data_IF_720481755895
#
_entry.id   IF_720481755895
#
_cell.length_a   1.000
_cell.length_b   1.000
_cell.length_c   1.000
_cell.angle_alpha   90.00
_cell.angle_beta   90.00
_cell.angle_gamma   90.00
#
_symmetry.space_group_name_H-M   'P 1'
#
loop_
_entity.id
_entity.type
_entity.pdbx_description
1 polymer ?
#
# COMPACT_ATOMS: atom_id res chain seq x y z
N UNK A 1 14.32 -3.67 -7.60
CA UNK A 1 14.94 -4.46 -6.62
C UNK A 1 14.30 -4.44 -5.15
N UNK A 2 12.99 -5.49 -5.21
CA UNK A 2 11.92 -5.14 -5.18
C UNK A 2 10.92 -5.67 -3.70
N UNK A 3 10.20 -5.19 -2.75
CA UNK A 3 9.88 -6.03 -1.61
C UNK A 3 11.37 -6.67 -1.16
N UNK A 4 12.56 -6.56 -1.43
CA UNK A 4 13.44 -7.42 -1.54
C UNK A 4 14.99 -6.62 -1.22
N UNK A 5 15.24 -5.39 -0.76
CA UNK A 5 16.41 -4.39 -0.74
C UNK A 5 16.15 -3.94 0.69
N UNK A 6 15.21 -4.70 1.71
CA UNK A 6 14.95 -4.56 3.36
C UNK A 6 15.04 -5.94 3.98
N UNK A 7 14.80 -7.03 3.74
CA UNK A 7 14.85 -8.72 4.40
C UNK A 7 16.18 -9.12 3.91
N UNK A 8 16.97 -8.57 2.64
CA UNK A 8 17.58 -8.72 2.06
C UNK A 8 18.97 -8.62 2.83
N UNK A 9 19.39 -8.33 3.92
CA UNK A 9 19.50 -7.03 4.56
C UNK A 9 19.30 -7.21 5.96
N UNK A 10 18.31 -7.78 6.70
CA UNK A 10 18.13 -7.28 8.74
C UNK A 10 18.60 -8.55 9.17
N UNK A 11 19.47 -9.01 9.10
CA UNK A 11 19.91 -9.40 7.73
C UNK A 11 21.61 -8.47 7.19
N UNK A 12 21.79 -7.37 7.44
CA UNK A 12 22.76 -6.21 7.24
C UNK A 12 22.33 -5.24 6.00
N UNK A 13 21.53 -4.26 5.98
CA UNK A 13 21.15 -2.93 5.10
C UNK A 13 21.64 -2.27 5.08
N UNK A 14 21.61 -2.07 3.42
CA UNK A 14 20.69 -0.27 2.67
C UNK A 14 19.65 0.20 2.46
N UNK A 15 18.98 0.98 3.29
CA UNK A 15 18.23 2.53 3.06
C UNK A 15 16.72 2.14 2.86
N UNK A 16 16.47 2.01 1.75
CA UNK A 16 15.16 2.68 1.18
C UNK A 16 14.13 1.60 1.76
N UNK A 17 14.07 0.70 2.72
CA UNK A 17 13.29 -0.02 2.87
C UNK A 17 12.75 -0.74 4.13
N UNK A 18 12.86 0.03 4.96
CA UNK A 18 12.14 -0.05 6.55
C UNK A 18 11.47 1.48 6.41
N UNK A 19 11.74 2.33 5.67
CA UNK A 19 11.04 3.55 5.58
C UNK A 19 9.38 3.50 4.98
N UNK A 20 9.20 2.37 4.06
CA UNK A 20 8.04 1.51 3.63
C UNK A 20 7.03 0.59 4.44
N UNK A 21 7.58 0.38 5.44
CA UNK A 21 7.16 -0.85 6.52
C UNK A 21 5.33 -0.39 6.57
N UNK A 22 4.73 0.22 5.83
CA UNK A 22 3.13 1.09 5.82
C UNK A 22 3.00 2.01 5.28
N UNK A 23 4.33 3.23 5.47
CA UNK A 23 3.58 4.57 5.35
C UNK A 23 3.02 5.11 6.73
N UNK A 24 3.29 4.59 8.05
CA UNK A 24 2.90 4.80 8.97
C UNK A 24 4.35 6.26 9.36
N UNK A 25 4.44 7.29 10.15
CA UNK A 25 5.62 7.73 10.65
C UNK A 25 5.99 7.57 11.68
N UNK A 26 7.13 6.53 11.85
CA UNK A 26 7.83 6.17 13.21
C UNK A 26 8.29 7.40 13.51
N UNK A 27 7.75 7.95 14.78
CA UNK A 27 8.47 8.55 15.32
C UNK A 27 9.54 7.57 16.58
N UNK A 28 10.96 7.35 16.07
CA UNK A 28 12.27 6.37 16.73
C UNK A 28 12.67 7.37 18.05
N UNK A 29 11.76 7.50 18.52
CA UNK A 29 12.38 8.36 20.23
C UNK A 29 12.31 6.62 21.07
N UNK A 30 10.92 6.03 21.36
CA UNK A 30 11.08 4.82 22.61
C UNK A 30 10.63 3.98 21.67
N UNK A 31 10.69 3.54 20.51
CA UNK A 31 10.24 1.40 20.22
C UNK A 31 9.01 1.32 20.98
N UNK A 32 8.14 1.91 20.57
CA UNK A 32 6.96 1.54 20.86
C UNK A 32 6.10 1.41 20.47
N UNK A 33 5.08 0.38 20.12
CA UNK A 33 4.53 0.14 19.00
C UNK A 33 2.45 0.18 19.63
N UNK A 34 1.92 0.75 18.79
CA UNK A 34 0.83 1.20 19.15
C UNK A 34 -0.08 0.06 18.90
N UNK A 35 -0.83 -1.30 19.52
CA UNK A 35 -0.93 -2.27 19.44
C UNK A 35 -2.47 -2.42 18.31
N UNK A 36 -3.19 -0.91 19.07
CA UNK A 36 -4.17 -0.70 17.39
C UNK A 36 -3.70 1.15 17.51
N UNK A 37 -4.07 1.04 15.83
CA UNK A 37 -4.18 2.54 15.59
C UNK A 37 -5.43 2.70 14.92
N UNK A 38 -6.25 3.59 15.44
CA UNK A 38 -7.50 3.38 14.35
C UNK A 38 -7.52 4.44 13.15
N UNK A 39 -6.50 5.48 13.35
CA UNK A 39 -6.00 6.22 12.66
C UNK A 39 -4.98 6.04 11.03
N UNK A 40 -4.69 4.46 11.52
CA UNK A 40 -3.05 3.97 10.77
C UNK A 40 -3.84 4.14 8.84
N UNK A 41 -2.83 4.55 7.97
CA UNK A 41 -3.03 4.80 6.63
C UNK A 41 -1.51 4.13 6.22
N UNK A 42 -2.11 3.23 5.32
CA UNK A 42 -1.53 2.51 4.28
C UNK A 42 -1.14 3.27 2.90
N UNK A 43 -0.01 3.33 2.12
CA UNK A 43 0.43 4.01 1.58
C UNK A 43 0.37 3.23 0.10
N UNK A 44 -0.35 3.10 -0.56
CA UNK A 44 -0.48 1.71 -2.05
C UNK A 44 0.03 2.02 -3.38
N UNK A 45 1.19 3.59 -2.92
CA UNK A 45 2.29 3.87 -4.02
C UNK A 45 2.91 2.78 -5.05
N UNK A 46 3.66 1.92 -4.50
CA UNK A 46 4.37 0.51 -5.14
C UNK A 46 3.79 -0.53 -5.60
N UNK A 47 2.39 -0.34 -5.53
CA UNK A 47 1.40 -1.33 -6.08
C UNK A 47 0.86 -0.38 -7.42
N UNK A 48 0.31 0.55 -7.08
CA UNK A 48 -0.19 1.38 -8.15
C UNK A 48 0.36 1.49 -9.52
N UNK A 49 1.44 1.99 -8.91
CA UNK A 49 2.65 2.52 -10.02
C UNK A 49 3.05 1.27 -10.77
N UNK A 50 3.40 0.23 -10.66
CA UNK A 50 3.40 -1.06 -11.16
C UNK A 50 2.40 -1.35 -11.61
N UNK A 51 1.58 -1.03 -11.87
CA UNK A 51 -0.23 -1.53 -12.31
C UNK A 51 -0.15 -0.64 -13.38
N UNK A 52 0.43 0.68 -13.31
CA UNK A 52 -0.08 1.76 -14.20
C UNK A 52 1.49 1.61 -15.35
N UNK A 53 0.98 2.04 -16.73
CA UNK A 53 1.77 1.78 -17.58
C UNK A 53 2.45 3.14 -17.40
N UNK A 54 3.84 3.77 -17.93
CA UNK A 54 4.71 4.92 -18.09
C UNK A 54 3.59 6.34 -18.38
N UNK A 55 3.21 6.21 -19.62
CA UNK A 55 2.30 6.89 -20.73
C UNK A 55 1.39 7.25 -19.13
N UNK A 56 0.59 6.61 -18.31
CA UNK A 56 -0.29 7.45 -17.32
C UNK A 56 0.37 8.25 -16.09
N UNK A 57 1.51 7.11 -15.92
CA UNK A 57 2.03 7.68 -14.50
C UNK A 57 2.23 9.12 -15.12
N UNK A 58 3.40 9.61 -16.49
CA UNK A 58 3.58 10.71 -16.32
C UNK A 58 2.12 11.64 -16.37
N UNK A 59 1.58 11.18 -17.39
CA UNK A 59 0.38 12.07 -17.00
C UNK A 59 -0.11 12.62 -15.99
N UNK A 60 -0.29 11.48 -14.51
CA UNK A 60 -0.50 11.81 -13.42
C UNK A 60 0.59 12.70 -12.50
N UNK A 61 1.74 12.67 -12.93
CA UNK A 61 2.72 13.69 -12.54
C UNK A 61 2.42 14.90 -13.55
N UNK A 62 2.12 15.06 -14.69
CA UNK A 62 1.71 16.62 -15.58
C UNK A 62 0.50 16.86 -14.29
N UNK A 63 -0.51 16.34 -13.99
CA UNK A 63 -1.46 16.77 -13.75
C UNK A 63 -1.60 17.03 -11.84
N UNK A 64 -0.24 16.64 -11.63
CA UNK A 64 0.09 16.74 -10.05
C UNK A 64 -0.16 15.48 -9.49
N UNK A 65 -1.35 14.83 -10.02
CA UNK A 65 -2.06 12.98 -9.43
C UNK A 65 -0.92 12.04 -8.48
N UNK A 66 0.48 12.23 -9.55
CA UNK A 66 1.40 11.11 -8.95
C UNK A 66 1.51 11.11 -7.46
N UNK A 67 1.08 9.68 -7.15
CA UNK A 67 1.93 9.34 -5.83
C UNK A 67 0.68 9.85 -4.35
N UNK A 68 1.48 9.79 -3.23
CA UNK A 68 0.68 9.60 -2.53
C UNK A 68 -0.79 8.86 -2.12
N UNK A 69 -0.84 8.01 -2.34
CA UNK A 69 -2.09 6.83 -2.69
C UNK A 69 -2.43 6.14 -1.29
N UNK A 70 -3.49 6.75 -0.54
CA UNK A 70 -3.49 6.54 0.74
C UNK A 70 -4.92 5.32 0.54
N UNK A 71 -4.49 4.54 1.60
CA UNK A 71 -5.85 3.49 2.36
C UNK A 71 -5.37 3.92 3.34
N UNK A 72 -7.18 3.38 4.05
CA UNK A 72 -7.57 3.42 5.55
C UNK A 72 -8.37 2.36 5.55
N UNK A 73 -9.06 2.18 6.88
CA UNK A 73 -10.31 0.89 6.93
C UNK A 73 -11.26 1.74 6.64
N UNK A 74 -11.56 2.87 6.35
CA UNK A 74 -12.58 3.61 6.17
C UNK A 74 -13.00 3.63 4.29
N UNK A 75 -11.99 3.02 3.77
CA UNK A 75 -11.58 3.32 1.59
C UNK A 75 -10.49 4.33 1.47
N UNK A 76 -10.06 4.48 0.76
CA UNK A 76 -8.98 5.40 -0.19
C UNK A 76 -9.36 6.78 -0.07
N UNK A 77 -8.42 7.28 -0.24
CA UNK A 77 -8.10 8.76 -0.61
C UNK A 77 -8.54 9.37 -2.26
N UNK A 78 -9.09 10.31 -2.16
CA UNK A 78 -9.49 10.75 -3.85
C UNK A 78 -8.61 10.79 -4.86
N UNK A 79 -6.69 10.61 -4.40
CA UNK A 79 -5.95 10.69 -5.01
C UNK A 79 -5.87 8.94 -5.71
N UNK A 80 -6.10 8.17 -4.69
CA UNK A 80 -6.48 6.76 -5.69
C UNK A 80 -7.76 6.45 -6.40
N UNK A 81 -8.36 7.14 -6.19
CA UNK A 81 -9.93 7.29 -6.73
C UNK A 81 -9.41 7.74 -8.37
N UNK A 82 -8.76 8.95 -8.59
CA UNK A 82 -8.59 9.68 -9.51
C UNK A 82 -7.13 8.76 -10.49
N UNK A 83 -6.46 7.97 -9.41
CA UNK A 83 -5.82 6.85 -10.47
C UNK A 83 -6.07 5.58 -10.85
N UNK A 84 -7.29 4.99 -10.24
CA UNK A 84 -7.95 3.87 -10.63
C UNK A 84 -9.08 4.52 -11.48
N UNK A 85 -9.23 5.43 -11.80
CA UNK A 85 -9.96 6.35 -13.33
C UNK A 85 -9.33 6.67 -13.95
N UNK A 86 -8.09 6.52 -14.08
CA UNK A 86 -6.92 6.46 -15.19
C UNK A 86 -6.73 5.56 -16.33
N UNK A 87 -7.33 3.82 -15.39
CA UNK A 87 -6.97 3.07 -16.01
C UNK A 87 -8.16 2.69 -17.14
N UNK A 88 -9.44 3.15 -16.70
CA UNK A 88 -10.63 2.92 -17.65
C UNK A 88 -11.45 3.78 -18.37
N UNK A 89 -10.71 5.17 -18.16
CA UNK A 89 -11.48 6.77 -19.01
C UNK A 89 -10.22 6.86 -20.13
N UNK A 90 -10.90 7.13 -20.74
CA UNK A 90 -10.50 7.72 -22.10
C UNK A 90 -9.77 9.14 -21.89
N UNK A 91 -8.53 9.24 -21.92
CA UNK A 91 -7.31 10.26 -21.35
C UNK A 91 -8.06 11.69 -21.61
N UNK A 92 -9.12 11.79 -22.35
CA UNK A 92 -9.53 13.15 -22.54
C UNK A 92 -10.61 13.57 -21.24
N UNK A 93 -11.79 12.85 -21.91
CA UNK A 93 -12.72 12.37 -20.30
C UNK A 93 -11.99 12.71 -18.80
N UNK A 94 -10.71 11.69 -18.57
CA UNK A 94 -10.43 11.91 -17.25
C UNK A 94 -9.92 13.13 -16.85
N UNK A 95 -8.83 13.78 -17.92
CA UNK A 95 -8.55 15.12 -17.82
C UNK A 95 -9.87 15.91 -17.44
N UNK A 96 -11.04 16.13 -18.15
CA UNK A 96 -11.69 16.93 -18.08
C UNK A 96 -12.29 16.26 -16.59
N UNK A 97 -12.48 15.39 -16.09
CA UNK A 97 -12.62 14.81 -14.69
C UNK A 97 -11.80 15.64 -13.77
N UNK A 98 -10.74 15.40 -13.52
CA UNK A 98 -9.52 16.33 -12.40
C UNK A 98 -9.54 17.41 -12.60
N UNK A 99 -10.03 17.98 -13.95
CA UNK A 99 -10.22 19.28 -13.89
C UNK A 99 -11.59 19.95 -13.04
N UNK A 100 -12.48 19.17 -12.59
CA UNK A 100 -13.91 19.34 -12.41
C UNK A 100 -15.19 20.27 -13.64
N UNK A 101 -14.16 19.66 -14.67
CA UNK A 101 -15.75 20.27 -16.16
C UNK A 101 -16.11 19.12 -16.07
N UNK A 102 -16.74 17.92 -16.49
CA UNK A 102 -17.10 16.94 -16.23
C UNK A 102 -17.08 15.26 -15.86
N UNK A 103 -18.09 14.65 -14.70
CA UNK A 103 -18.18 13.20 -14.93
C UNK A 103 -17.71 12.24 -15.84
N UNK A 104 -18.43 12.90 -16.93
CA UNK A 104 -18.67 11.87 -18.27
C UNK A 104 -17.82 10.83 -18.11
N UNK A 105 -18.11 9.63 -18.05
CA UNK A 105 -17.23 8.08 -17.52
C UNK A 105 -16.92 7.52 -17.10
N UNK A 106 -16.73 8.70 -15.72
CA UNK A 106 -16.35 8.51 -14.37
C UNK A 106 -17.35 7.03 -13.96
N UNK A 107 -16.96 5.59 -14.07
CA UNK A 107 -18.17 4.39 -13.34
C UNK A 107 -17.27 3.66 -12.03
N UNK A 108 -18.19 4.00 -11.20
CA UNK A 108 -18.03 3.70 -9.99
C UNK A 108 -17.64 1.81 -9.88
N UNK A 109 -18.37 1.02 -10.58
CA UNK A 109 -18.32 -0.45 -10.38
C UNK A 109 -16.83 -0.54 -10.64
N UNK A 110 -16.32 0.58 -11.91
CA UNK A 110 -15.06 0.23 -12.61
C UNK A 110 -13.70 0.69 -11.83
N UNK A 111 -14.14 1.87 -11.02
CA UNK A 111 -13.47 2.13 -9.47
C UNK A 111 -13.17 1.38 -8.63
N UNK A 112 -14.03 0.62 -8.06
CA UNK A 112 -14.40 -0.08 -7.10
C UNK A 112 -13.45 -1.64 -7.01
N UNK A 113 -13.24 -1.81 -8.49
CA UNK A 113 -13.06 -3.19 -9.48
C UNK A 113 -11.26 -2.77 -9.12
N UNK A 114 -10.75 -1.40 -9.87
CA UNK A 114 -9.28 -1.45 -9.95
C UNK A 114 -8.89 -1.32 -8.25
N UNK A 115 -9.65 -0.32 -7.18
CA UNK A 115 -9.29 -0.38 -5.80
C UNK A 115 -9.13 -1.49 -5.27
N UNK A 116 -9.98 -2.78 -5.61
CA UNK A 116 -10.18 -3.51 -4.80
C UNK A 116 -8.70 -4.70 -5.23
N UNK A 117 -8.77 -4.83 -6.66
CA UNK A 117 -7.54 -5.24 -7.15
C UNK A 117 -6.02 -4.82 -6.36
N UNK A 118 -6.27 -3.67 -6.09
CA UNK A 118 -4.95 -3.40 -5.62
C UNK A 118 -4.87 -3.80 -4.29
N UNK A 119 -6.28 -3.52 -3.21
CA UNK A 119 -5.73 -3.82 -1.69
C UNK A 119 -5.54 -5.06 -1.58
N UNK A 120 -5.88 -6.40 -2.95
CA UNK A 120 -5.76 -7.39 -2.98
C UNK A 120 -4.22 -7.65 -2.81
N UNK A 121 -3.87 -7.42 -4.27
CA UNK A 121 -2.46 -7.12 -4.66
C UNK A 121 -1.51 -6.78 -2.87
N UNK A 122 -2.23 -5.63 -2.40
CA UNK A 122 -1.31 -5.44 -1.07
C UNK A 122 -1.26 -6.57 -0.30
N UNK A 123 -2.50 -6.98 0.11
CA UNK A 123 -2.83 -7.97 0.75
C UNK A 123 -1.77 -9.55 0.92
N UNK A 124 -1.80 -9.82 -0.87
CA UNK A 124 -0.84 -11.00 -1.13
C UNK A 124 0.56 -11.17 -0.46
N UNK A 125 1.01 -9.46 -1.17
CA UNK A 125 2.48 -9.41 -0.84
C UNK A 125 2.58 -9.51 0.91
N UNK A 126 1.84 -9.03 1.50
CA UNK A 126 1.71 -8.80 3.03
C UNK A 126 1.51 -10.29 3.72
N UNK A 127 0.80 -11.29 2.87
CA UNK A 127 0.98 -12.83 3.84
C UNK A 127 2.77 -13.23 2.97
N UNK A 128 2.73 -13.25 1.75
CA UNK A 128 3.98 -13.82 1.59
C UNK A 128 5.07 -13.25 2.36
N UNK A 129 4.82 -12.08 3.10
CA UNK A 129 6.13 -11.30 3.99
C UNK A 129 5.48 -12.33 5.10
N UNK A 130 4.18 -12.05 5.75
CA UNK A 130 4.05 -13.04 7.38
C UNK A 130 4.54 -14.56 6.67
N UNK A 131 4.64 -15.01 5.68
CA UNK A 131 5.02 -16.43 5.69
C UNK A 131 6.28 -16.34 5.57
N UNK A 132 7.16 -15.44 5.14
CA UNK A 132 8.58 -15.48 5.00
C UNK A 132 9.31 -15.44 6.60
N UNK A 133 8.35 -14.40 7.17
CA UNK A 133 8.81 -14.20 8.40
C UNK A 133 8.89 -15.02 9.62
N UNK A 134 7.20 -15.91 9.53
CA UNK A 134 7.34 -17.65 10.25
C UNK A 134 8.52 -18.66 10.18
N UNK A 135 8.93 -18.74 8.88
CA UNK A 135 10.29 -19.62 8.04
C UNK A 135 11.72 -19.00 9.19
N UNK A 136 11.21 -18.06 9.33
CA UNK A 136 12.82 -17.02 10.03
C UNK A 136 12.71 -17.10 11.69
N UNK A 137 11.89 -17.24 12.07
CA UNK A 137 11.01 -17.11 13.61
C UNK A 137 11.56 -18.59 13.71
N UNK A 138 11.33 -19.76 12.86
CA UNK A 138 11.40 -21.11 13.33
C UNK A 138 12.67 -21.42 12.98
N UNK A 139 13.07 -20.64 12.76
CA UNK A 139 14.78 -21.28 12.23
C UNK A 139 16.09 -20.25 13.02
N UNK A 140 15.60 -19.23 13.95
CA UNK A 140 16.55 -18.69 14.42
C UNK A 140 16.59 -18.69 15.84
N UNK A 141 18.34 -18.87 16.17
CA UNK A 141 18.55 -19.34 17.24
C UNK A 141 19.16 -18.28 18.46
N UNK A 142 19.02 -16.89 17.78
CA UNK A 142 19.45 -15.89 18.48
C UNK A 142 17.65 -14.75 19.02
N UNK A 143 18.03 -14.68 20.33
CA UNK A 143 16.63 -14.44 20.79
C UNK A 143 16.47 -13.07 20.68
N UNK A 144 17.32 -12.74 20.07
CA UNK A 144 17.14 -10.67 19.66
C UNK A 144 16.81 -10.78 18.41
N UNK A 145 16.91 -11.19 16.98
CA UNK A 145 16.65 -11.67 16.14
C UNK A 145 14.98 -12.57 15.94
N UNK A 146 14.62 -13.06 17.17
CA UNK A 146 13.66 -13.87 17.10
C UNK A 146 12.71 -12.68 17.28
N UNK A 147 13.06 -11.98 18.67
CA UNK A 147 12.14 -11.21 18.99
C UNK A 147 12.07 -9.95 17.94
N UNK A 148 12.72 -9.58 16.83
CA UNK A 148 12.53 -8.55 16.00
C UNK A 148 11.38 -9.18 15.13
N UNK A 149 12.00 -10.31 14.37
CA UNK A 149 11.20 -11.02 13.30
C UNK A 149 9.78 -11.21 14.25
N UNK A 150 9.19 -11.37 15.39
CA UNK A 150 8.13 -11.99 16.05
C UNK A 150 7.31 -10.26 16.04
N UNK A 151 8.58 -9.16 16.15
CA UNK A 151 7.56 -7.81 15.60
C UNK A 151 7.13 -7.54 14.32
N UNK A 152 7.88 -7.83 13.52
CA UNK A 152 8.03 -7.18 12.09
C UNK A 152 6.66 -8.20 11.60
N UNK A 153 6.21 -9.21 12.46
CA UNK A 153 5.13 -10.31 11.57
C UNK A 153 4.14 -9.75 12.74
N UNK A 154 3.95 -9.61 13.54
CA UNK A 154 2.72 -9.07 14.28
C UNK A 154 2.09 -7.07 13.57
N UNK A 155 3.05 -6.49 12.82
CA UNK A 155 3.01 -5.75 11.89
C UNK A 155 2.54 -5.67 10.74
N UNK A 156 3.22 -7.01 9.74
CA UNK A 156 2.81 -7.44 8.67
C UNK A 156 1.17 -7.65 8.63
N UNK A 157 0.76 -8.45 9.77
CA UNK A 157 -0.16 -9.46 10.06
C UNK A 157 -1.23 -7.60 10.16
N UNK A 158 -1.10 -6.69 11.04
CA UNK A 158 -1.93 -5.34 10.88
C UNK A 158 -1.86 -4.82 9.65
N UNK A 159 -1.37 -4.87 8.68
CA UNK A 159 -1.01 -4.41 7.35
C UNK A 159 -2.32 -5.40 6.40
N UNK A 160 -2.57 -6.50 6.94
CA UNK A 160 -3.55 -7.37 5.98
C UNK A 160 -4.69 -7.24 6.62
N UNK A 161 -4.96 -7.14 7.95
CA UNK A 161 -6.08 -6.78 8.70
C UNK A 161 -6.85 -5.62 8.00
N UNK A 162 -5.75 -4.46 7.94
CA UNK A 162 -6.74 -3.33 7.24
C UNK A 162 -6.80 -3.26 5.74
N UNK A 163 -6.55 -4.17 5.00
CA UNK A 163 -6.47 -4.04 3.59
C UNK A 163 -7.90 -5.36 3.67
N UNK A 164 -8.05 -6.25 4.53
CA UNK A 164 -9.24 -7.22 4.50
C UNK A 164 -10.28 -6.13 5.22
N UNK A 165 -10.31 -5.02 6.26
CA UNK A 165 -11.09 -4.42 6.49
C UNK A 165 -11.70 -3.13 5.56
N UNK A 166 -10.72 -2.64 5.05
CA UNK A 166 -10.72 -1.90 3.83
C UNK A 166 -11.49 -2.38 2.64
N UNK A 167 -11.49 -3.78 2.41
CA UNK A 167 -12.29 -4.35 1.22
C UNK A 167 -13.47 -4.68 1.18
N UNK A 168 -13.77 -5.32 2.82
CA UNK A 168 -15.06 -5.20 3.55
C UNK A 168 -15.61 -3.81 3.06
N UNK A 169 -14.95 -3.05 3.62
CA UNK A 169 -16.18 -1.75 3.64
C UNK A 169 -15.97 -1.00 2.43
N UNK A 170 -15.32 -0.63 1.05
CA UNK A 170 -15.51 -0.68 -0.08
C UNK A 170 -16.22 -1.34 -0.73
N UNK A 171 -16.74 -2.58 -0.25
CA UNK A 171 -17.62 -3.38 -0.81
C UNK A 171 -19.37 -3.25 -0.46
N UNK A 172 -19.75 -2.20 0.15
CA UNK A 172 -20.70 -2.02 0.87
C UNK A 172 -21.85 -1.04 -0.01
#
# INVERSE_FOLDING_TARGET
>A
MDLILMISCLLNVSHEHVLLLSGSRLTTTDGFYLDENESETLYLDDIILKDLSTSLQEELEFQQYYGNYQLTATGVCYRTEIAACINYMPLEKWRNYVLGYSAEGADEKKMEVMIQGWIRAYSNEADTVITALEKIESSQADKKDHQRTKMLRKRWTQIRDLCIKASEAASC
#
